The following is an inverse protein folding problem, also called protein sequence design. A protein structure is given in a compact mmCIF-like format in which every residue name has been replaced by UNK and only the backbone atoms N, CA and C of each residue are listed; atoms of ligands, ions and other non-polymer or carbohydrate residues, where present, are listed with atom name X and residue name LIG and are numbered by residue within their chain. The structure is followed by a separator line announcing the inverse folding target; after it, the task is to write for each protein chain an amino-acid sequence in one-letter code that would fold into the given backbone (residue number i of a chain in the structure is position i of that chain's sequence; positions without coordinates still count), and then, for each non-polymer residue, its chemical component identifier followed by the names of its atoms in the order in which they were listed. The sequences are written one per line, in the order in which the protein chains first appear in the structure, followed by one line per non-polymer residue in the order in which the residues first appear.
data_IF_219055010058
#
_entry.id   IF_219055010058
#
_cell.length_a   1.000
_cell.length_b   1.000
_cell.length_c   1.000
_cell.angle_alpha   90.00
_cell.angle_beta   90.00
_cell.angle_gamma   90.00
#
_symmetry.space_group_name_H-M   'P 1'
#
loop_
_entity.id
_entity.type
_entity.pdbx_description
1 polymer ?
#
# COMPACT_ATOMS: atom_id res chain seq x y z
N UNK A 1 -27.85 -11.02 29.15
CA UNK A 1 -27.32 -9.69 28.03
C UNK A 1 -27.32 -9.60 26.70
N UNK A 2 -26.81 -8.51 26.43
CA UNK A 2 -27.19 -8.21 24.96
C UNK A 2 -25.68 -8.78 24.26
N UNK A 3 -26.00 -9.41 23.32
CA UNK A 3 -25.11 -10.19 22.31
C UNK A 3 -24.20 -9.16 22.00
N UNK A 4 -23.32 -8.62 22.05
CA UNK A 4 -22.16 -7.80 21.66
C UNK A 4 -22.17 -8.11 19.90
N UNK A 5 -22.56 -7.84 19.18
CA UNK A 5 -22.47 -8.12 17.30
C UNK A 5 -21.01 -7.59 16.93
N UNK A 6 -20.37 -9.29 16.86
CA UNK A 6 -19.11 -9.09 16.29
C UNK A 6 -18.83 -8.76 15.04
N UNK A 7 -18.59 -6.94 15.13
CA UNK A 7 -18.63 -6.24 13.64
C UNK A 7 -17.69 -6.84 13.24
N UNK A 8 -17.55 -7.59 11.61
CA UNK A 8 -16.50 -7.48 11.06
C UNK A 8 -15.93 -6.70 10.58
N UNK A 9 -14.63 -6.08 10.46
CA UNK A 9 -14.03 -5.34 10.17
C UNK A 9 -13.17 -5.60 9.29
N UNK A 10 -13.58 -5.59 7.51
CA UNK A 10 -12.32 -5.66 5.92
C UNK A 10 -11.72 -4.13 5.89
N UNK A 11 -10.43 -4.59 5.92
CA UNK A 11 -9.46 -3.20 5.75
C UNK A 11 -8.03 -3.38 4.37
N UNK A 12 -8.39 -2.94 3.51
CA UNK A 12 -7.14 -3.02 2.75
C UNK A 12 -6.07 -2.35 3.04
N UNK A 13 -4.79 -2.00 2.99
CA UNK A 13 -3.55 -1.27 2.92
C UNK A 13 -2.75 -1.62 2.05
N UNK A 14 -2.61 -0.51 1.08
CA UNK A 14 -1.49 -0.33 -0.32
C UNK A 14 -0.05 0.74 0.32
N UNK A 15 0.92 0.21 0.01
CA UNK A 15 2.09 0.94 0.42
C UNK A 15 2.58 0.84 -0.64
N UNK A 16 3.39 2.32 -1.66
CA UNK A 16 4.25 1.93 -2.50
C UNK A 16 5.81 2.93 -2.24
N UNK A 17 6.70 2.30 -2.35
CA UNK A 17 8.04 2.91 -1.89
C UNK A 17 9.27 3.83 -2.96
N UNK A 18 9.31 5.22 -3.03
CA UNK A 18 9.88 5.63 -4.09
C UNK A 18 11.28 4.87 -4.55
N UNK A 19 11.82 5.08 -3.51
CA UNK A 19 13.14 4.31 -3.30
C UNK A 19 13.38 3.24 -2.32
N UNK A 20 12.84 1.98 -2.87
CA UNK A 20 13.48 1.17 -2.51
C UNK A 20 15.03 0.27 -2.28
N UNK A 21 15.26 0.60 -0.88
CA UNK A 21 16.58 0.33 -0.60
C UNK A 21 16.92 -1.03 -0.73
N UNK A 22 18.03 -1.63 -1.18
CA UNK A 22 18.25 -3.45 -1.82
C UNK A 22 17.53 -3.75 -0.38
N UNK A 23 16.39 -4.64 -1.68
CA UNK A 23 15.28 -5.80 -0.98
C UNK A 23 14.30 -6.08 -0.67
N UNK A 24 13.63 -4.43 0.14
CA UNK A 24 12.42 -4.20 -0.24
C UNK A 24 11.72 -3.91 -1.19
N UNK A 25 9.97 -4.77 -1.47
CA UNK A 25 9.20 -4.35 -3.25
C UNK A 25 8.70 -2.76 -3.17
N UNK A 26 8.91 -2.71 -3.92
CA UNK A 26 8.79 -1.37 -4.06
C UNK A 26 7.24 -0.70 -4.03
N UNK A 27 5.77 -2.12 -3.93
CA UNK A 27 4.67 -2.24 -3.58
C UNK A 27 4.40 -3.54 -2.76
N UNK A 28 3.00 -3.41 -1.79
CA UNK A 28 2.99 -4.15 -0.86
C UNK A 28 1.33 -3.98 -0.55
N UNK A 29 0.69 -4.86 -0.88
CA UNK A 29 -0.79 -4.87 -0.65
C UNK A 29 -1.31 -5.98 0.53
N UNK A 30 -2.19 -5.45 1.86
CA UNK A 30 -2.04 -6.19 2.85
C UNK A 30 -3.40 -6.31 2.94
N UNK A 31 -4.35 -7.66 2.96
CA UNK A 31 -5.62 -7.42 3.62
C UNK A 31 -5.90 -7.84 5.19
N UNK A 32 -6.63 -7.23 5.91
CA UNK A 32 -6.92 -7.61 7.02
C UNK A 32 -8.39 -7.86 7.47
N UNK A 33 -8.95 -8.94 8.04
CA UNK A 33 -9.95 -9.11 8.72
C UNK A 33 -10.06 -9.19 10.23
N UNK A 34 -10.81 -7.92 10.85
CA UNK A 34 -10.73 -7.80 12.43
C UNK A 34 -9.51 -7.60 12.63
N UNK A 35 -8.39 -7.14 12.34
CA UNK A 35 -7.16 -6.55 12.29
C UNK A 35 -6.46 -7.61 12.25
N UNK A 36 -6.55 -8.63 12.25
CA UNK A 36 -5.88 -9.92 11.22
C UNK A 36 -5.16 -9.89 9.91
N UNK A 37 -3.99 -9.93 9.79
CA UNK A 37 -3.81 -9.87 7.92
C UNK A 37 -4.50 -11.44 7.75
N UNK A 38 -4.75 -11.56 6.61
CA UNK A 38 -5.65 -12.03 5.94
C UNK A 38 -4.77 -12.78 4.36
N UNK A 39 -4.49 -11.73 3.49
CA UNK A 39 -3.96 -11.86 2.55
C UNK A 39 -2.35 -10.81 2.32
N UNK A 40 -1.90 -11.11 1.40
CA UNK A 40 -0.61 -10.31 1.11
C UNK A 40 -0.09 -10.38 0.20
N UNK A 41 0.20 -8.97 -1.12
CA UNK A 41 1.21 -9.01 -2.05
C UNK A 41 2.34 -8.52 -1.66
N UNK A 42 3.18 -8.70 -2.69
CA UNK A 42 4.35 -7.93 -3.04
C UNK A 42 4.57 -7.59 -4.04
N UNK A 43 5.72 -6.53 -4.62
CA UNK A 43 5.97 -6.42 -5.76
C UNK A 43 6.71 -7.35 -6.20
N UNK A 44 7.82 -8.01 -5.50
CA UNK A 44 8.68 -8.96 -5.23
C UNK A 44 7.83 -10.72 -6.18
N UNK A 45 6.94 -10.80 -5.28
CA UNK A 45 6.45 -12.56 -5.74
C UNK A 45 5.17 -12.30 -6.55
N UNK A 46 4.63 -11.02 -6.78
CA UNK A 46 3.60 -10.40 -7.85
C UNK A 46 2.04 -11.21 -7.97
N UNK A 47 2.06 -11.91 -6.45
CA UNK A 47 1.17 -12.51 -6.31
C UNK A 47 0.31 -12.61 -5.18
N UNK A 48 -0.92 -12.80 -5.30
CA UNK A 48 -1.51 -12.68 -3.86
C UNK A 48 -1.07 -14.38 -3.02
N UNK A 49 -0.85 -13.61 -1.52
CA UNK A 49 -0.54 -14.99 -1.00
C UNK A 49 -1.09 -14.92 0.41
N UNK A 50 -2.12 -15.92 0.68
CA UNK A 50 -3.12 -16.37 2.06
C UNK A 50 -1.79 -16.24 3.30
N UNK A 51 -2.34 -15.76 3.92
CA UNK A 51 -1.70 -15.17 5.33
C UNK A 51 -2.23 -15.95 6.49
N UNK A 52 -3.40 -17.09 6.23
CA UNK A 52 -4.18 -17.87 7.02
C UNK A 52 -4.86 -19.20 6.94
N UNK A 53 -5.01 -20.19 7.28
CA UNK A 53 -5.33 -21.39 6.44
C UNK A 53 -6.60 -21.51 6.22
N UNK A 54 -7.80 -20.56 6.52
CA UNK A 54 -8.95 -20.50 6.15
C UNK A 54 -8.78 -20.01 4.27
N UNK A 55 -7.96 -18.99 4.26
CA UNK A 55 -8.26 -18.54 3.04
C UNK A 55 -7.21 -19.27 2.00
N UNK A 56 -6.33 -19.94 2.58
CA UNK A 56 -5.39 -21.59 1.87
C UNK A 56 -6.71 -22.15 0.98
N UNK A 57 -7.65 -22.65 1.85
CA UNK A 57 -9.20 -22.81 1.82
C UNK A 57 -9.62 -22.59 0.32
N UNK A 58 -10.31 -21.51 0.87
CA UNK A 58 -10.77 -20.70 -0.65
C UNK A 58 -9.47 -20.56 -1.59
N UNK A 59 -8.73 -20.34 -1.45
CA UNK A 59 -7.88 -20.95 -2.78
C UNK A 59 -7.89 -21.90 -3.19
N UNK A 60 -7.75 -22.94 -2.72
CA UNK A 60 -8.24 -24.28 -3.19
C UNK A 60 -9.77 -24.41 -3.72
N UNK A 61 -10.74 -24.23 -3.33
CA UNK A 61 -12.14 -24.23 -3.36
C UNK A 61 -12.51 -23.65 -4.82
N UNK A 62 -12.27 -22.18 -4.76
CA UNK A 62 -12.11 -21.06 -5.48
C UNK A 62 -10.98 -20.74 -6.23
N UNK A 63 -10.45 -21.58 -7.20
CA UNK A 63 -8.79 -21.04 -7.78
C UNK A 63 -9.08 -19.50 -8.49
N UNK A 64 -10.20 -19.10 -9.20
CA UNK A 64 -10.07 -18.50 -9.60
C UNK A 64 -10.42 -17.06 -8.47
N UNK A 65 -10.57 -17.27 -7.48
CA UNK A 65 -10.30 -16.27 -6.77
C UNK A 65 -9.08 -15.53 -6.32
N UNK A 66 -8.28 -16.87 -6.35
CA UNK A 66 -6.83 -15.82 -6.37
C UNK A 66 -5.99 -15.21 -7.69
N UNK A 67 -6.44 -15.58 -8.56
CA UNK A 67 -5.83 -15.05 -10.01
C UNK A 67 -6.57 -13.72 -9.89
N UNK A 68 -7.86 -13.68 -9.71
CA UNK A 68 -8.80 -12.65 -9.51
C UNK A 68 -8.12 -11.44 -8.66
N UNK A 69 -7.93 -11.50 -7.76
CA UNK A 69 -7.15 -10.72 -6.45
C UNK A 69 -5.87 -10.80 -6.87
N UNK A 70 -4.76 -11.55 -7.63
CA UNK A 70 -3.50 -10.75 -8.15
C UNK A 70 -4.00 -9.94 -9.15
N UNK A 71 -4.49 -10.37 -9.69
CA UNK A 71 -5.06 -9.23 -11.09
C UNK A 71 -5.69 -7.74 -10.36
N UNK A 72 -5.95 -7.76 -9.69
CA UNK A 72 -6.57 -6.35 -8.48
C UNK A 72 -5.45 -5.94 -8.28
N UNK A 73 -4.33 -6.71 -7.07
CA UNK A 73 -3.13 -6.24 -6.89
C UNK A 73 -1.96 -5.41 -7.92
N UNK A 74 -1.90 -6.29 -9.13
CA UNK A 74 -1.10 -5.59 -9.65
C UNK A 74 -1.60 -4.55 -10.69
N UNK A 75 -2.80 -4.24 -10.79
CA UNK A 75 -3.50 -2.96 -11.30
C UNK A 75 -3.55 -1.97 -10.01
N UNK A 76 -3.41 -2.23 -8.66
CA UNK A 76 -2.94 -1.10 -7.44
C UNK A 76 -1.66 -0.55 -8.03
N UNK A 77 -0.45 -2.00 -7.91
CA UNK A 77 0.91 -1.78 -8.15
C UNK A 77 0.72 -0.91 -9.52
N UNK A 78 -0.03 -0.86 -10.28
CA UNK A 78 0.57 -0.24 -11.66
C UNK A 78 0.30 1.39 -11.18
N UNK A 79 -1.18 1.50 -10.82
CA UNK A 79 -1.74 2.47 -10.18
C UNK A 79 -0.69 3.83 -9.75
N UNK A 80 -0.38 2.78 -8.74
CA UNK A 80 0.77 3.70 -7.44
C UNK A 80 2.01 3.90 -8.59
N UNK A 81 3.03 3.02 -9.05
CA UNK A 81 3.90 3.19 -10.21
C UNK A 81 3.78 4.46 -10.61
N UNK A 82 2.68 4.83 -11.12
CA UNK A 82 2.44 6.14 -12.01
C UNK A 82 2.16 7.29 -11.00
N UNK A 83 1.77 6.98 -10.07
CA UNK A 83 1.16 8.04 -9.15
C UNK A 83 2.58 8.59 -8.51
N UNK A 84 3.57 7.23 -8.38
CA UNK A 84 4.82 8.09 -7.60
C UNK A 84 5.66 8.57 -8.67
N UNK A 85 5.77 7.94 -10.31
CA UNK A 85 6.56 8.87 -10.81
C UNK A 85 6.06 10.37 -11.39
N UNK A 86 4.54 10.62 -11.08
CA UNK A 86 3.95 11.80 -11.48
C UNK A 86 4.39 12.96 -10.38
N UNK A 87 4.11 12.65 -8.67
CA UNK A 87 4.92 13.03 -7.70
C UNK A 87 6.67 13.63 -7.90
N UNK A 88 7.18 12.13 -8.45
CA UNK A 88 8.35 12.60 -8.52
C UNK A 88 8.86 13.77 -9.51
N UNK A 89 8.39 13.20 -10.75
CA UNK A 89 8.09 14.74 -11.80
C UNK A 89 7.59 16.24 -10.74
N UNK A 90 6.58 16.17 -10.38
CA UNK A 90 5.88 17.64 -9.67
C UNK A 90 7.41 18.10 -8.90
N UNK A 91 8.15 16.65 -8.02
CA UNK A 91 8.74 17.55 -7.32
C UNK A 91 9.98 17.87 -7.31
N UNK A 92 10.68 17.33 -8.83
CA UNK A 92 11.60 17.99 -9.68
C UNK A 92 11.51 19.47 -9.91
N UNK A 93 10.28 19.11 -10.87
CA UNK A 93 10.03 20.61 -11.63
C UNK A 93 9.72 21.91 -10.22
N UNK A 94 9.58 21.90 -9.16
CA UNK A 94 9.57 22.55 -8.23
C UNK A 94 11.16 23.10 -7.63
N UNK A 95 11.89 21.87 -7.26
CA UNK A 95 13.14 22.17 -7.36
C UNK A 95 13.93 22.75 -8.21
N UNK A 96 13.95 22.77 -9.65
CA UNK A 96 14.33 23.37 -10.77
C UNK A 96 13.82 24.47 -11.33
N UNK A 97 12.66 24.84 -10.26
CA UNK A 97 12.10 26.30 -10.48
C UNK A 97 12.47 27.51 -9.64
N UNK A 98 13.46 26.97 -8.61
CA UNK A 98 13.64 27.74 -7.73
C UNK A 98 15.08 28.29 -7.48
N UNK A 99 16.02 27.81 -8.87
CA UNK A 99 17.35 28.21 -9.14
C UNK A 99 17.79 29.72 -9.46
N UNK A 100 16.97 30.42 -9.02
CA UNK A 100 16.71 31.71 -9.09
C UNK A 100 16.90 33.01 -8.50
N UNK A 101 17.42 32.86 -6.75
CA UNK A 101 17.68 33.74 -6.26
C UNK A 101 19.01 33.34 -4.97
N UNK A 102 20.08 33.87 -5.81
CA UNK A 102 21.10 33.75 -4.05
C UNK A 102 20.66 34.05 -2.98
N UNK A 103 20.72 33.90 -1.87
CA UNK A 103 20.57 34.28 -0.10
C UNK A 103 21.00 32.95 0.45
N UNK A 104 22.38 32.87 1.29
CA UNK A 104 23.05 32.25 2.38
C UNK A 104 21.91 31.33 2.78
N UNK A 105 22.74 29.81 2.38
CA UNK A 105 22.47 29.14 3.46
C UNK A 105 22.65 28.73 4.86
N UNK A 106 22.41 28.82 5.77
CA UNK A 106 22.13 28.63 6.65
C UNK A 106 21.98 27.10 6.70
N UNK A 107 22.93 25.96 7.36
CA UNK A 107 22.08 24.60 7.07
C UNK A 107 21.62 24.05 8.22
N UNK A 108 20.19 24.13 7.97
CA UNK A 108 19.69 23.80 8.65
C UNK A 108 19.35 21.83 8.69
N UNK A 109 19.35 21.11 9.79
CA UNK A 109 19.46 19.52 9.20
C UNK A 109 18.18 18.88 9.17
N UNK A 110 17.25 19.51 8.20
CA UNK A 110 15.62 19.32 8.36
C UNK A 110 15.74 18.60 6.84
N UNK A 111 16.58 17.26 6.41
CA UNK A 111 16.66 17.23 4.91
C UNK A 111 16.16 15.84 5.06
N UNK A 112 16.45 15.35 6.24
CA UNK A 112 16.12 13.83 6.69
C UNK A 112 14.85 13.24 6.59
N UNK A 113 14.06 14.55 7.00
CA UNK A 113 12.39 14.34 7.77
C UNK A 113 11.62 14.03 6.30
N UNK A 114 11.91 15.22 5.60
CA UNK A 114 11.11 15.65 4.24
C UNK A 114 11.30 14.57 3.17
N UNK A 115 12.63 13.37 3.19
CA UNK A 115 12.99 12.10 2.60
C UNK A 115 12.12 11.25 2.87
N UNK A 116 12.11 10.82 4.03
CA UNK A 116 11.13 10.03 4.84
C UNK A 116 9.47 9.85 4.66
N UNK A 117 8.81 11.37 4.43
CA UNK A 117 7.66 11.19 4.03
C UNK A 117 7.18 11.00 2.63
N UNK A 118 8.35 11.20 1.50
CA UNK A 118 8.13 10.59 0.21
C UNK A 118 9.10 9.27 0.11
N UNK A 119 9.60 8.63 1.25
CA UNK A 119 9.99 7.53 0.76
C UNK A 119 8.77 6.39 0.75
N UNK A 120 7.34 6.72 1.52
CA UNK A 120 6.00 5.77 1.60
C UNK A 120 5.28 6.58 1.20
N UNK A 121 4.38 6.65 0.41
CA UNK A 121 3.14 6.41 -0.24
C UNK A 121 2.15 5.72 0.17
N UNK A 122 1.51 5.63 1.15
CA UNK A 122 0.62 5.11 1.47
C UNK A 122 -1.11 5.41 1.53
N UNK A 123 -2.09 5.16 0.17
CA UNK A 123 -3.13 5.52 0.43
C UNK A 123 -4.14 4.14 1.53
N UNK A 124 -4.79 4.09 2.06
CA UNK A 124 -6.30 3.39 2.85
C UNK A 124 -7.13 4.12 2.02
N UNK A 125 -7.56 2.80 0.75
CA UNK A 125 -8.56 2.87 0.52
C UNK A 125 -9.24 1.61 0.75
N UNK A 126 -10.72 1.58 1.09
CA UNK A 126 -11.57 0.46 1.56
C UNK A 126 -11.95 -0.36 2.88
N UNK A 127 -12.37 0.50 3.43
CA UNK A 127 -12.86 -0.10 4.96
C UNK A 127 -14.55 -0.72 4.39
N UNK A 128 -14.76 -1.83 4.48
CA UNK A 128 -16.07 -2.68 4.47
C UNK A 128 -16.22 -2.88 5.60
N UNK A 129 -17.32 -2.45 6.19
CA UNK A 129 -17.84 -2.59 7.60
C UNK A 129 -19.21 -3.96 6.62
N UNK A 130 -18.72 -5.14 6.84
CA UNK A 130 -19.67 -6.28 6.29
C UNK A 130 -20.71 -6.35 7.86
N UNK A 131 -21.81 -5.92 7.86
CA UNK A 131 -23.14 -6.32 9.19
C UNK A 131 -23.38 -7.39 8.60
N UNK A 132 -23.04 -8.85 8.55
CA UNK A 132 -23.35 -10.53 8.38
C UNK A 132 -25.12 -10.11 9.06
N UNK A 133 -26.08 -10.74 8.49
CA UNK A 133 -27.19 -11.17 9.14
C UNK A 133 -26.91 -11.90 10.14
N UNK A 134 -27.58 -12.49 11.31
CA UNK A 134 -27.44 -13.29 11.99
C UNK A 134 -27.90 -14.80 11.17
#
# INVERSE_FOLDING_TARGET
QPLQKLLLSLSYFYTSISDPSQGLPQFVGVGYVDGQVFVHYDSHSRRMQPRVSWMEKVGKEHPQYRDINTRNFRGAEEAFRVDLETLRNRYNQRTRGGEGGSLQREKQPLHHLKSFFLDVYSFILINIRLSLPP
#
